data_IF_891547999958
#
_entry.id   IF_891547999958
#
_cell.length_a   1.000
_cell.length_b   1.000
_cell.length_c   1.000
_cell.angle_alpha   90.00
_cell.angle_beta   90.00
_cell.angle_gamma   90.00
#
_symmetry.space_group_name_H-M   'P 1'
#
loop_
_entity.id
_entity.type
_entity.pdbx_description
1 polymer ?
#
# COMPACT_ATOMS: atom_id res chain seq x y z
N UNK A 1 7.07 4.69 11.04
CA UNK A 1 7.42 5.07 10.04
C UNK A 1 5.70 6.63 9.27
N UNK A 2 5.73 6.22 8.41
CA UNK A 2 4.36 7.16 7.42
C UNK A 2 3.57 8.09 9.22
N UNK A 3 2.89 7.29 10.26
CA UNK A 3 1.98 7.43 11.24
C UNK A 3 3.06 8.44 12.52
N UNK A 4 4.18 8.13 12.65
CA UNK A 4 5.17 8.43 13.32
C UNK A 4 5.24 10.18 12.87
N UNK A 5 5.24 10.52 12.18
CA UNK A 5 5.78 11.73 11.12
C UNK A 5 3.91 12.37 11.15
N UNK A 6 3.19 11.72 10.93
CA UNK A 6 1.77 12.30 10.99
C UNK A 6 1.14 12.79 12.81
N UNK A 7 1.91 12.35 13.23
CA UNK A 7 2.04 12.38 15.10
C UNK A 7 3.13 13.37 15.18
N UNK A 8 4.37 13.39 14.26
CA UNK A 8 5.61 14.52 14.68
C UNK A 8 5.07 15.95 14.28
N UNK A 9 4.52 15.81 13.22
CA UNK A 9 3.63 17.22 12.21
C UNK A 9 2.97 18.04 13.80
N UNK A 10 1.91 16.89 14.08
CA UNK A 10 0.91 17.73 15.00
C UNK A 10 1.34 18.31 16.06
N UNK A 11 2.47 17.43 16.93
CA UNK A 11 3.12 17.99 18.11
C UNK A 11 3.89 18.94 17.92
N UNK A 12 4.65 19.18 16.73
CA UNK A 12 5.67 20.24 16.46
C UNK A 12 5.15 21.49 15.84
N UNK A 13 4.18 21.26 14.91
CA UNK A 13 3.44 22.24 13.63
C UNK A 13 2.09 22.30 13.60
N UNK A 14 1.50 22.13 15.11
CA UNK A 14 -0.17 21.79 15.32
C UNK A 14 -0.52 21.89 13.50
N UNK A 15 0.67 21.05 12.71
CA UNK A 15 -0.35 20.19 11.36
C UNK A 15 0.10 19.02 11.22
N UNK A 16 -1.11 17.79 11.28
CA UNK A 16 -0.38 16.65 10.92
C UNK A 16 -0.24 16.44 9.86
N UNK A 17 -0.06 17.31 8.63
CA UNK A 17 0.39 17.00 7.43
C UNK A 17 1.50 17.64 7.17
N UNK A 18 2.36 18.25 8.04
CA UNK A 18 3.64 19.29 7.37
C UNK A 18 4.80 18.30 7.30
N UNK A 19 5.03 17.27 8.00
CA UNK A 19 5.95 16.18 8.47
C UNK A 19 5.98 14.85 7.20
N UNK A 20 4.64 15.38 6.64
CA UNK A 20 4.24 14.12 5.54
C UNK A 20 5.23 14.31 4.33
N UNK A 21 5.44 15.29 3.99
CA UNK A 21 6.36 14.91 2.67
C UNK A 21 7.41 14.26 2.38
N UNK A 22 7.61 13.25 1.48
CA UNK A 22 8.12 11.77 1.85
C UNK A 22 9.85 12.11 1.90
N UNK A 23 10.32 12.17 3.03
CA UNK A 23 11.49 12.31 3.48
C UNK A 23 12.23 10.94 2.75
N UNK A 24 11.48 9.66 3.08
CA UNK A 24 12.55 8.58 2.63
C UNK A 24 11.40 7.47 1.59
N UNK A 25 11.18 6.55 1.02
CA UNK A 25 10.40 5.81 0.30
C UNK A 25 9.63 4.52 0.83
N UNK A 26 10.39 3.96 1.87
CA UNK A 26 9.98 2.98 2.78
C UNK A 26 8.56 3.69 3.51
N UNK A 27 9.05 4.95 4.17
CA UNK A 27 7.87 5.21 5.18
C UNK A 27 6.54 5.50 4.15
N UNK A 28 6.48 6.04 2.71
CA UNK A 28 5.22 6.76 1.70
C UNK A 28 5.14 5.33 0.95
N UNK A 29 5.95 4.31 0.46
CA UNK A 29 5.83 3.20 0.11
C UNK A 29 4.23 2.28 0.96
N UNK A 30 4.38 2.51 2.46
CA UNK A 30 3.24 1.90 3.11
C UNK A 30 2.24 1.97 3.03
N UNK A 31 1.78 3.05 3.32
CA UNK A 31 -0.23 3.66 2.62
C UNK A 31 -0.62 3.45 1.36
N UNK A 32 0.96 3.29 0.46
CA UNK A 32 0.29 2.95 -1.15
C UNK A 32 -0.41 1.64 -1.29
N UNK A 33 0.53 1.00 -0.21
CA UNK A 33 0.83 -0.76 0.15
C UNK A 33 -0.53 -0.90 0.68
N UNK A 34 -1.21 -0.36 1.70
CA UNK A 34 -2.49 -0.40 1.72
C UNK A 34 -4.00 -0.36 1.24
N UNK A 35 -3.36 0.77 -0.03
CA UNK A 35 -4.50 1.20 -0.80
C UNK A 35 -4.02 0.09 -2.00
N UNK A 36 -3.72 -0.16 -2.10
CA UNK A 36 -3.13 -1.55 -3.07
C UNK A 36 -3.73 -2.82 -2.38
N UNK A 37 -3.28 -3.42 -1.25
CA UNK A 37 -4.10 -3.84 -0.34
C UNK A 37 -5.39 -4.04 -0.73
N UNK A 38 -5.88 -3.16 -0.42
CA UNK A 38 -7.82 -2.90 -0.53
C UNK A 38 -8.43 -3.25 -1.37
N UNK A 39 -7.51 -2.68 -2.87
CA UNK A 39 -7.86 -3.01 -4.17
C UNK A 39 -7.76 -4.69 -4.71
N UNK A 40 -7.07 -5.67 -4.10
CA UNK A 40 -6.73 -6.59 -4.27
C UNK A 40 -7.61 -7.44 -3.30
N UNK A 41 -8.27 -7.11 -1.99
CA UNK A 41 -8.92 -7.19 -1.68
C UNK A 41 -10.65 -7.16 -2.44
N UNK A 42 -11.11 -6.07 -2.65
CA UNK A 42 -12.65 -5.85 -3.25
C UNK A 42 -12.56 -6.14 -4.41
N UNK A 43 -11.37 -6.38 -5.45
CA UNK A 43 -11.80 -6.90 -6.94
C UNK A 43 -11.51 -8.43 -6.23
N UNK A 44 -10.91 -9.47 -5.42
CA UNK A 44 -11.08 -10.94 -5.27
C UNK A 44 -12.27 -10.88 -4.71
N UNK A 45 -13.37 -10.12 -3.82
CA UNK A 45 -14.60 -10.21 -3.21
C UNK A 45 -15.50 -10.10 -4.62
N UNK A 46 -15.25 -9.19 -5.28
CA UNK A 46 -16.25 -8.88 -6.57
C UNK A 46 -16.26 -9.81 -7.52
N UNK A 47 -15.10 -10.58 -7.62
CA UNK A 47 -14.84 -11.91 -8.32
C UNK A 47 -15.78 -13.14 -7.90
N UNK A 48 -15.48 -13.44 -6.42
CA UNK A 48 -16.34 -14.75 -5.80
C UNK A 48 -17.79 -14.27 -5.92
N UNK A 49 -18.25 -13.09 -5.72
CA UNK A 49 -19.73 -12.39 -5.76
C UNK A 49 -20.22 -12.83 -7.05
N UNK A 50 -19.67 -12.61 -8.22
CA UNK A 50 -20.30 -12.52 -9.68
C UNK A 50 -19.98 -14.16 -10.07
N UNK A 51 -18.91 -14.73 -9.47
CA UNK A 51 -18.59 -16.36 -9.78
C UNK A 51 -20.25 -16.93 -8.85
N UNK A 52 -20.53 -16.75 -7.96
CA UNK A 52 -21.61 -17.46 -7.22
C UNK A 52 -23.24 -16.75 -8.11
N UNK A 53 -23.30 -15.62 -8.19
CA UNK A 53 -24.42 -15.07 -8.99
C UNK A 53 -24.37 -15.86 -10.34
N UNK A 54 -23.21 -16.38 -10.99
CA UNK A 54 -23.46 -16.91 -12.13
C UNK A 54 -23.51 -16.06 -13.16
N UNK A 55 -23.20 -14.02 -12.69
CA UNK A 55 -22.30 -13.39 -13.59
C UNK A 55 -20.71 -13.60 -14.10
N UNK A 56 -21.23 -12.64 -14.88
CA UNK A 56 -19.93 -12.38 -16.05
C UNK A 56 -18.40 -11.56 -14.75
N UNK A 57 -17.85 -12.63 -14.29
CA UNK A 57 -16.47 -11.79 -13.38
C UNK A 57 -15.17 -12.00 -13.78
N UNK A 58 -15.08 -12.07 -15.50
CA UNK A 58 -13.41 -12.12 -16.14
C UNK A 58 -12.46 -11.05 -15.91
N UNK A 59 -13.66 -9.67 -16.05
CA UNK A 59 -12.53 -8.10 -15.39
C UNK A 59 -12.58 -7.72 -14.28
N UNK A 60 -12.94 -8.35 -13.37
CA UNK A 60 -12.30 -7.99 -12.07
C UNK A 60 -11.32 -9.07 -11.18
N UNK A 61 -11.59 -10.09 -11.97
CA UNK A 61 -10.04 -11.15 -12.10
C UNK A 61 -9.21 -10.58 -12.61
N UNK A 62 -9.49 -10.23 -13.84
CA UNK A 62 -8.01 -9.32 -14.22
C UNK A 62 -7.49 -8.26 -13.53
N UNK A 63 -8.39 -7.51 -12.72
CA UNK A 63 -8.00 -6.72 -12.01
C UNK A 63 -7.61 -7.04 -10.57
N UNK A 64 -8.04 -7.84 -10.31
CA UNK A 64 -7.54 -8.41 -8.93
C UNK A 64 -6.15 -9.17 -9.35
N UNK A 65 -5.91 -9.74 -9.88
CA UNK A 65 -4.36 -10.50 -10.54
C UNK A 65 -3.67 -9.21 -10.61
N UNK A 66 -4.08 -7.79 -11.55
CA UNK A 66 -3.31 -7.07 -12.02
C UNK A 66 -2.56 -6.16 -10.67
N UNK A 67 -3.86 -5.85 -9.90
CA UNK A 67 -3.01 -5.37 -7.96
C UNK A 67 -3.02 -6.39 -7.53
N UNK A 68 -2.75 -7.44 -7.67
CA UNK A 68 -1.86 -8.38 -6.69
C UNK A 68 -0.43 -8.47 -7.37
N UNK A 69 -0.37 -8.17 -8.95
CA UNK A 69 1.43 -8.29 -9.41
C UNK A 69 1.73 -6.66 -8.53
N UNK A 70 1.04 -6.38 -8.67
CA UNK A 70 1.65 -4.51 -8.47
C UNK A 70 1.87 -4.62 -6.61
N UNK A 71 0.84 -5.31 -5.76
CA UNK A 71 1.47 -5.18 -4.42
C UNK A 71 2.70 -6.01 -4.15
N UNK A 72 3.10 -7.26 -5.11
CA UNK A 72 4.27 -8.35 -4.64
C UNK A 72 5.44 -7.50 -5.13
N UNK A 73 5.38 -6.23 -6.10
CA UNK A 73 6.46 -6.04 -6.54
C UNK A 73 6.66 -4.76 -5.24
N UNK A 74 5.44 -4.36 -4.99
CA UNK A 74 5.71 -3.08 -4.14
C UNK A 74 5.84 -3.62 -2.74
N UNK A 75 5.76 -4.63 -2.18
CA UNK A 75 5.93 -5.32 -0.91
C UNK A 75 7.94 -5.79 -1.22
N UNK A 76 8.29 -6.14 -1.97
CA UNK A 76 9.53 -6.39 -2.67
C UNK A 76 10.31 -5.08 -2.56
N UNK A 77 10.24 -4.32 -2.60
CA UNK A 77 10.66 -2.49 -2.92
C UNK A 77 10.72 -2.16 -1.33
N UNK A 78 9.94 -2.13 -0.68
CA UNK A 78 9.03 -1.71 0.57
C UNK A 78 10.04 -2.40 1.78
N UNK A 79 9.98 -3.64 1.23
CA UNK A 79 10.70 -4.43 2.43
C UNK A 79 12.23 -4.68 2.52
N UNK A 80 13.02 -4.31 1.11
CA UNK A 80 13.81 -4.13 0.55
C UNK A 80 14.48 -2.86 0.81
N UNK A 81 13.84 -1.77 0.81
CA UNK A 81 14.33 -0.08 1.61
C UNK A 81 14.45 -0.21 2.79
N UNK A 82 13.55 -0.75 3.63
CA UNK A 82 13.05 -1.12 4.97
C UNK A 82 14.28 -1.50 5.86
N UNK A 83 14.60 -2.68 5.16
CA UNK A 83 16.13 -3.38 4.98
C UNK A 83 17.57 -2.35 5.40
N UNK A 84 17.74 -1.63 3.87
CA UNK A 84 18.91 -0.93 4.14
C UNK A 84 18.17 0.41 5.08
N UNK A 85 17.46 1.08 5.46
CA UNK A 85 17.55 2.45 5.88
C UNK A 85 17.67 1.73 7.39
N UNK A 86 16.97 0.41 7.79
CA UNK A 86 17.24 -0.25 9.19
C UNK A 86 19.10 -0.37 9.58
N UNK A 87 19.63 -1.10 8.78
CA UNK A 87 21.21 -1.07 8.93
C UNK A 87 22.51 -0.49 8.18
N UNK A 88 21.46 0.38 7.57
CA UNK A 88 22.64 1.83 7.39
C UNK A 88 23.39 1.08 5.86
N UNK A 89 22.79 0.45 5.45
CA UNK A 89 23.74 -0.79 4.70
C UNK A 89 24.52 0.22 3.33
N UNK A 90 24.60 1.67 3.20
CA UNK A 90 24.96 2.31 2.26
C UNK A 90 25.32 3.73 3.51
#
# INVERSE_FOLDING_TARGET
>A
AFLARAISGFLTNDDWTSDLMPQNIHGFSGPIGLVILWLVVRYGRKTSFNKEASESFTVQRTKHGRAADMMMALVMIHSFLGLIYTFQVI
#
